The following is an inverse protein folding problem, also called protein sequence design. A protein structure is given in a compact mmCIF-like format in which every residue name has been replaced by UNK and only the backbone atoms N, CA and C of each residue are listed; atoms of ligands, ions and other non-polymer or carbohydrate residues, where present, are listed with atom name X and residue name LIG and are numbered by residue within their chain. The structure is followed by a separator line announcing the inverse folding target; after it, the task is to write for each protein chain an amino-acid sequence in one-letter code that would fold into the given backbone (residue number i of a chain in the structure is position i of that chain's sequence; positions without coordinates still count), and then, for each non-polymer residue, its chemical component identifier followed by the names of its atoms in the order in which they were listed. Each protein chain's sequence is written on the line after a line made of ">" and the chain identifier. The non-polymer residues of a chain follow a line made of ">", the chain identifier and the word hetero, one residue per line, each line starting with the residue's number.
data_IF_628207496589
#
_entry.id   IF_628207496589
#
_cell.length_a   1.000
_cell.length_b   1.000
_cell.length_c   1.000
_cell.angle_alpha   90.00
_cell.angle_beta   90.00
_cell.angle_gamma   90.00
#
_symmetry.space_group_name_H-M   'P 1'
#
loop_
_entity.id
_entity.type
_entity.pdbx_description
1 polymer ?
#
# COMPACT_ATOMS: atom_id res chain seq x y z
N UNK A 1 10.98 1.37 10.80
CA UNK A 1 12.69 0.67 9.91
C UNK A 1 13.50 1.91 9.51
N UNK A 2 13.53 3.29 10.16
CA UNK A 2 14.46 4.39 10.07
C UNK A 2 15.08 4.80 11.12
N UNK A 3 14.57 4.25 12.29
CA UNK A 3 15.89 4.58 13.45
C UNK A 3 16.66 3.33 13.96
N UNK A 4 16.65 1.92 13.20
CA UNK A 4 17.55 1.63 13.34
C UNK A 4 18.56 1.23 12.63
N UNK A 5 18.61 2.08 11.29
CA UNK A 5 19.94 2.64 10.54
C UNK A 5 20.74 3.83 11.65
N UNK A 6 19.93 4.72 12.27
CA UNK A 6 20.93 5.89 12.86
C UNK A 6 21.90 5.17 14.21
N UNK A 7 21.37 4.36 14.77
CA UNK A 7 21.77 3.75 16.08
C UNK A 7 23.07 3.09 15.67
N UNK A 8 23.41 2.45 14.37
CA UNK A 8 24.28 1.65 14.29
C UNK A 8 25.15 3.17 13.04
N UNK A 9 25.03 3.99 12.96
CA UNK A 9 26.05 5.05 12.31
C UNK A 9 26.58 5.96 13.06
N UNK A 10 26.70 5.91 14.42
CA UNK A 10 27.88 6.56 14.79
C UNK A 10 29.68 6.41 14.66
N UNK A 11 30.01 7.09 14.32
CA UNK A 11 31.38 6.40 13.89
C UNK A 11 32.30 6.92 14.95
N UNK A 12 32.66 5.82 15.63
CA UNK A 12 34.05 5.72 16.39
C UNK A 12 35.31 6.04 15.46
N UNK A 13 36.20 7.18 15.52
CA UNK A 13 36.64 8.42 14.95
C UNK A 13 37.91 6.93 15.06
N UNK A 14 38.69 6.69 13.71
CA UNK A 14 40.50 6.68 13.75
C UNK A 14 40.91 6.00 12.40
N UNK A 15 41.32 6.80 11.66
CA UNK A 15 42.64 6.70 10.89
C UNK A 15 42.90 4.95 10.28
N UNK A 16 42.88 5.05 8.73
CA UNK A 16 43.95 4.33 8.31
C UNK A 16 43.22 3.39 6.83
N UNK A 17 44.10 4.54 6.07
CA UNK A 17 44.02 4.14 4.16
C UNK A 17 44.55 2.89 3.83
N UNK A 18 43.66 2.01 3.45
CA UNK A 18 43.70 1.53 2.37
C UNK A 18 43.33 1.00 1.24
N UNK A 19 43.88 1.80 -0.04
CA UNK A 19 43.23 1.07 -1.03
C UNK A 19 42.79 -0.50 -1.47
N UNK A 20 41.52 -0.70 -1.85
CA UNK A 20 41.47 -1.79 -2.16
C UNK A 20 40.60 -1.69 -3.43
N UNK A 21 41.05 -2.25 -4.36
CA UNK A 21 40.18 -2.41 -5.90
C UNK A 21 38.86 -2.79 -5.90
N UNK A 22 37.96 -2.55 -7.04
CA UNK A 22 36.63 -2.19 -7.17
C UNK A 22 36.36 -3.28 -8.20
N UNK A 23 35.66 -4.52 -7.35
CA UNK A 23 34.88 -5.11 -8.16
C UNK A 23 33.32 -5.16 -8.26
N UNK A 24 32.95 -4.59 -9.27
CA UNK A 24 31.69 -3.73 -9.39
C UNK A 24 30.45 -5.44 -9.76
N UNK A 25 29.75 -5.13 -8.55
CA UNK A 25 28.96 -6.31 -8.81
C UNK A 25 27.82 -5.73 -8.09
N UNK A 26 26.18 -5.59 -9.09
CA UNK A 26 24.90 -4.90 -8.74
C UNK A 26 24.69 -5.90 -7.42
N UNK A 27 24.74 -6.03 -6.06
CA UNK A 27 24.26 -6.33 -5.01
C UNK A 27 23.90 -5.56 -3.74
N UNK A 28 22.60 -5.63 -3.47
CA UNK A 28 21.94 -4.98 -2.85
C UNK A 28 22.89 -4.78 -1.04
N UNK A 29 23.55 -3.19 -1.28
CA UNK A 29 24.44 -3.31 -0.16
C UNK A 29 23.71 -3.04 1.23
N UNK A 30 23.86 -4.13 2.33
CA UNK A 30 23.76 -4.26 3.65
C UNK A 30 25.01 -3.87 4.21
N UNK A 31 25.46 -2.61 5.04
CA UNK A 31 26.21 -2.63 5.53
C UNK A 31 26.76 -3.55 6.68
N UNK A 32 25.78 -3.40 7.67
CA UNK A 32 25.92 -4.38 8.74
C UNK A 32 26.52 -5.70 8.13
N UNK A 33 26.19 -6.25 6.95
CA UNK A 33 26.79 -7.64 6.58
C UNK A 33 28.31 -7.60 6.05
N UNK A 34 28.26 -6.96 5.40
CA UNK A 34 30.09 -6.24 5.36
C UNK A 34 30.96 -6.24 6.13
N UNK A 35 30.59 -5.70 7.56
CA UNK A 35 31.47 -5.53 9.02
C UNK A 35 31.50 -6.95 9.28
N UNK A 36 30.58 -7.50 9.44
CA UNK A 36 30.98 -9.17 9.65
C UNK A 36 31.21 -9.96 9.14
N UNK A 37 31.38 -10.27 7.60
CA UNK A 37 31.70 -10.56 6.77
C UNK A 37 33.47 -10.46 6.64
N UNK A 38 33.50 -9.40 6.85
CA UNK A 38 35.37 -9.24 7.13
C UNK A 38 35.25 -9.20 7.92
N UNK A 39 35.03 -8.94 8.95
CA UNK A 39 35.47 -10.13 10.38
C UNK A 39 35.88 -11.28 10.16
N UNK A 40 35.52 -12.03 9.79
CA UNK A 40 35.64 -13.55 9.30
C UNK A 40 36.71 -13.94 8.55
N UNK A 41 36.78 -13.16 7.24
CA UNK A 41 37.79 -13.29 6.14
C UNK A 41 39.41 -13.03 6.60
N UNK A 42 39.90 -12.28 7.84
CA UNK A 42 40.98 -11.66 7.87
C UNK A 42 41.69 -12.64 8.91
N UNK A 43 41.04 -13.60 9.21
CA UNK A 43 42.00 -13.97 10.61
C UNK A 43 42.97 -15.48 10.18
N UNK A 44 43.89 -15.27 9.85
CA UNK A 44 45.06 -16.33 10.64
C UNK A 44 45.39 -16.50 11.75
N UNK A 45 44.84 -17.51 12.71
CA UNK A 45 45.71 -17.87 14.11
C UNK A 45 45.57 -16.82 14.97
N UNK A 46 44.59 -16.90 16.07
CA UNK A 46 44.52 -16.13 17.50
C UNK A 46 43.46 -16.84 18.09
N UNK A 47 43.08 -17.09 19.53
CA UNK A 47 42.45 -17.47 20.21
C UNK A 47 41.53 -17.36 19.87
N UNK A 48 40.22 -17.59 19.77
CA UNK A 48 39.11 -17.78 19.58
C UNK A 48 38.04 -16.49 20.75
N UNK A 49 38.19 -15.57 20.56
CA UNK A 49 37.37 -14.90 21.28
C UNK A 49 35.83 -14.84 21.48
N UNK A 50 35.41 -14.90 22.45
CA UNK A 50 33.90 -15.54 23.07
C UNK A 50 33.20 -13.93 22.10
N UNK A 51 33.39 -13.12 21.52
CA UNK A 51 33.03 -12.35 21.02
C UNK A 51 32.98 -12.67 19.64
N UNK A 52 33.81 -13.42 18.85
CA UNK A 52 33.94 -13.85 17.48
C UNK A 52 33.26 -14.70 17.44
N UNK A 53 33.17 -15.82 18.42
CA UNK A 53 31.99 -16.93 18.29
C UNK A 53 30.69 -16.52 17.94
N UNK A 54 30.41 -15.35 18.84
CA UNK A 54 28.59 -14.75 19.09
C UNK A 54 28.48 -14.60 17.29
N UNK A 55 29.34 -13.42 17.04
CA UNK A 55 29.55 -12.68 15.39
C UNK A 55 29.27 -14.23 14.69
N UNK A 56 30.17 -14.82 14.57
CA UNK A 56 30.23 -16.07 13.58
C UNK A 56 28.59 -17.00 13.67
N UNK A 57 28.34 -17.10 14.82
CA UNK A 57 26.57 -17.72 14.82
C UNK A 57 25.59 -17.05 14.26
N UNK A 58 25.99 -15.51 14.97
CA UNK A 58 24.57 -14.81 13.79
C UNK A 58 25.05 -15.15 12.66
N UNK A 59 26.08 -14.75 11.79
CA UNK A 59 26.45 -14.43 10.47
C UNK A 59 26.19 -15.74 9.78
N UNK A 60 26.08 -17.09 10.37
CA UNK A 60 26.02 -18.15 10.38
C UNK A 60 24.23 -18.54 9.85
N UNK A 61 23.46 -17.66 11.43
CA UNK A 61 22.37 -17.88 11.20
C UNK A 61 21.28 -17.01 9.98
N UNK A 62 22.44 -15.97 9.55
CA UNK A 62 21.83 -15.10 8.59
C UNK A 62 22.00 -15.35 7.08
N UNK A 63 23.26 -16.33 6.96
CA UNK A 63 23.74 -17.27 5.72
C UNK A 63 22.12 -18.52 5.49
N UNK A 64 21.88 -19.18 6.51
CA UNK A 64 21.21 -20.19 6.56
C UNK A 64 19.51 -19.88 6.31
N UNK A 65 19.09 -18.17 6.92
CA UNK A 65 17.93 -17.89 6.76
C UNK A 65 17.57 -17.15 5.44
N UNK A 66 18.82 -16.41 4.79
CA UNK A 66 19.11 -16.53 3.24
C UNK A 66 19.15 -17.27 2.02
N UNK A 67 19.05 -18.93 2.57
CA UNK A 67 18.97 -19.92 1.82
C UNK A 67 18.15 -20.81 2.16
N UNK A 68 17.27 -20.29 2.97
CA UNK A 68 15.46 -21.19 3.42
C UNK A 68 16.63 -22.21 4.08
N UNK A 69 17.10 -22.32 4.89
CA UNK A 69 17.86 -23.42 5.56
C UNK A 69 17.29 -23.42 7.07
N UNK A 70 15.94 -23.33 7.26
CA UNK A 70 15.16 -23.25 8.40
C UNK A 70 15.73 -24.14 9.70
N UNK A 71 16.02 -25.23 9.65
CA UNK A 71 16.55 -26.09 10.84
C UNK A 71 17.90 -26.08 11.09
N UNK A 72 19.17 -25.21 9.82
CA UNK A 72 20.15 -24.76 10.50
C UNK A 72 20.00 -24.15 10.86
N UNK A 73 19.32 -22.78 10.42
CA UNK A 73 19.19 -21.84 11.72
C UNK A 73 18.72 -21.69 12.49
N UNK A 74 17.87 -22.42 13.03
CA UNK A 74 17.61 -23.11 14.15
C UNK A 74 18.76 -23.61 15.14
N UNK A 75 19.38 -24.61 14.61
CA UNK A 75 21.12 -24.98 15.07
C UNK A 75 22.11 -24.31 15.72
N UNK A 76 22.01 -23.51 14.83
CA UNK A 76 23.12 -22.18 14.72
C UNK A 76 22.34 -21.09 15.76
N UNK A 77 20.82 -20.78 16.13
CA UNK A 77 20.40 -20.03 17.04
C UNK A 77 20.70 -20.53 18.67
N UNK A 78 20.37 -21.95 18.39
CA UNK A 78 20.59 -22.74 19.62
C UNK A 78 21.87 -22.19 20.24
N UNK A 79 22.61 -23.12 19.28
CA UNK A 79 24.85 -22.34 19.63
C UNK A 79 24.67 -20.90 19.87
N UNK A 80 23.63 -20.07 19.10
CA UNK A 80 23.98 -18.61 19.57
C UNK A 80 23.42 -18.53 21.45
N UNK A 81 22.11 -18.82 21.79
CA UNK A 81 22.10 -18.42 22.81
C UNK A 81 22.63 -19.01 23.91
N UNK A 82 23.39 -20.11 23.42
CA UNK A 82 24.52 -20.88 25.03
C UNK A 82 25.71 -20.28 24.49
N UNK A 83 26.25 -18.98 23.87
CA UNK A 83 27.41 -18.09 23.49
C UNK A 83 26.89 -16.96 24.65
N UNK A 84 25.66 -16.83 24.86
CA UNK A 84 25.38 -15.39 25.52
C UNK A 84 25.36 -15.65 27.12
N UNK A 85 25.80 -16.97 27.73
CA UNK A 85 25.70 -17.61 28.95
C UNK A 85 26.88 -16.03 29.47
N UNK A 86 27.63 -16.45 28.98
CA UNK A 86 28.93 -15.43 29.12
C UNK A 86 29.50 -14.45 28.15
N UNK A 87 28.49 -13.78 28.04
CA UNK A 87 28.69 -12.70 27.47
C UNK A 87 28.75 -11.26 27.85
N UNK A 88 29.01 -10.19 27.86
CA UNK A 88 29.09 -8.94 28.47
C UNK A 88 27.66 -8.69 28.68
N UNK A 89 27.55 -7.44 29.57
CA UNK A 89 26.63 -6.80 30.16
C UNK A 89 25.79 -5.99 28.66
N UNK A 90 26.45 -5.99 27.88
CA UNK A 90 25.68 -4.23 26.73
C UNK A 90 25.06 -5.94 25.86
N UNK A 91 25.64 -6.98 24.92
CA UNK A 91 25.27 -7.94 24.41
C UNK A 91 24.50 -8.93 25.13
N UNK A 92 24.34 -8.78 26.07
CA UNK A 92 23.09 -9.42 27.14
C UNK A 92 21.77 -8.38 26.87
N UNK A 93 21.84 -7.07 27.06
CA UNK A 93 20.83 -6.36 26.81
C UNK A 93 20.46 -6.11 25.40
N UNK A 94 21.33 -6.19 24.50
CA UNK A 94 20.56 -6.41 22.70
C UNK A 94 20.15 -8.20 22.45
N UNK A 95 20.74 -8.85 23.04
CA UNK A 95 20.38 -10.12 22.76
C UNK A 95 18.65 -10.29 22.62
N UNK A 96 18.04 -9.71 23.54
CA UNK A 96 16.62 -10.21 23.38
C UNK A 96 15.32 -9.68 22.12
N UNK A 97 16.19 -8.82 21.53
CA UNK A 97 15.33 -7.99 20.11
C UNK A 97 16.04 -8.93 19.39
N UNK A 98 17.90 -9.25 19.15
CA UNK A 98 17.53 -10.52 18.41
C UNK A 98 17.43 -11.95 18.14
N UNK A 99 17.20 -12.00 19.30
CA UNK A 99 16.55 -12.98 19.51
C UNK A 99 14.78 -13.24 19.26
N UNK A 100 14.56 -12.24 19.24
CA UNK A 100 12.88 -11.94 18.72
C UNK A 100 12.83 -12.20 17.46
N UNK A 101 13.57 -11.15 16.26
CA UNK A 101 13.69 -11.44 15.28
C UNK A 101 14.09 -12.41 14.85
N UNK A 102 15.07 -13.34 15.12
CA UNK A 102 15.81 -14.38 14.33
C UNK A 102 15.11 -15.37 14.52
N UNK A 103 14.72 -15.77 16.03
CA UNK A 103 13.90 -16.81 16.44
C UNK A 103 12.43 -16.53 15.77
N UNK A 104 11.50 -15.75 16.01
CA UNK A 104 10.52 -15.50 15.29
C UNK A 104 10.24 -15.43 13.51
N UNK A 105 11.61 -15.43 13.17
CA UNK A 105 11.75 -15.78 11.36
C UNK A 105 12.02 -17.48 11.23
N UNK A 106 12.56 -17.89 12.24
CA UNK A 106 12.97 -19.22 12.27
C UNK A 106 11.47 -20.31 12.39
N UNK A 107 10.99 -19.52 13.07
CA UNK A 107 9.77 -20.54 13.91
C UNK A 107 8.24 -20.00 13.22
N UNK A 108 8.51 -18.84 11.83
CA UNK A 108 7.43 -18.76 11.28
C UNK A 108 7.76 -19.50 9.70
N UNK A 109 8.99 -20.62 9.07
CA UNK A 109 8.62 -20.63 8.42
C UNK A 109 9.66 -21.97 8.26
N UNK A 110 9.90 -22.79 9.41
CA UNK A 110 10.50 -23.94 10.25
C UNK A 110 9.08 -25.00 9.90
N UNK A 111 9.51 -26.12 9.15
CA UNK A 111 8.55 -26.86 8.99
C UNK A 111 7.81 -27.89 10.51
N UNK A 112 8.53 -27.85 11.17
CA UNK A 112 8.33 -28.20 12.24
C UNK A 112 7.37 -27.15 13.35
N UNK A 113 7.47 -25.65 12.97
CA UNK A 113 6.51 -25.16 13.98
C UNK A 113 5.60 -24.91 13.90
N UNK A 114 4.37 -24.71 15.47
CA UNK A 114 3.08 -24.82 14.98
C UNK A 114 2.76 -23.47 16.04
N UNK A 115 1.24 -23.11 15.84
CA UNK A 115 1.16 -21.86 16.61
C UNK A 115 1.17 -21.82 17.64
N UNK A 116 1.42 -22.68 18.25
CA UNK A 116 1.21 -22.91 19.83
C UNK A 116 3.13 -22.93 19.87
N UNK A 117 3.74 -23.61 19.22
CA UNK A 117 5.03 -23.16 19.82
C UNK A 117 5.75 -21.86 19.74
N UNK A 118 5.09 -21.18 18.71
CA UNK A 118 5.19 -19.66 18.25
C UNK A 118 4.78 -18.85 19.42
N UNK A 119 3.69 -19.06 19.86
CA UNK A 119 2.89 -18.61 21.34
C UNK A 119 4.09 -19.10 22.08
N UNK A 120 4.27 -19.76 22.48
CA UNK A 120 5.17 -19.90 24.03
C UNK A 120 6.41 -19.09 23.56
N UNK A 121 6.85 -18.59 22.57
CA UNK A 121 8.06 -18.45 22.32
C UNK A 121 7.65 -16.84 22.50
N UNK A 122 6.72 -16.28 21.96
CA UNK A 122 6.52 -14.84 22.32
C UNK A 122 6.34 -14.63 23.94
N UNK A 123 5.13 -15.74 24.15
CA UNK A 123 5.14 -14.79 25.89
C UNK A 123 6.52 -15.78 26.56
N UNK A 124 7.01 -16.05 26.03
CA UNK A 124 8.83 -16.16 26.98
C UNK A 124 9.21 -14.58 26.47
N UNK A 125 9.49 -14.48 25.55
CA UNK A 125 10.02 -13.43 25.09
C UNK A 125 9.53 -11.59 25.39
N UNK A 126 8.21 -12.02 25.69
CA UNK A 126 7.43 -10.66 26.46
C UNK A 126 7.95 -10.58 28.03
N UNK A 127 8.08 -11.78 28.53
CA UNK A 127 8.50 -11.52 29.87
C UNK A 127 10.29 -11.07 29.94
N UNK A 128 11.05 -11.28 29.04
CA UNK A 128 12.58 -11.18 28.89
C UNK A 128 12.78 -9.50 29.16
N UNK A 129 12.00 -8.77 28.08
CA UNK A 129 12.43 -7.24 28.15
C UNK A 129 11.65 -6.54 28.08
N UNK A 130 11.06 -5.62 29.18
CA UNK A 130 10.20 -4.89 29.46
C UNK A 130 9.95 -3.79 28.46
N UNK A 131 10.87 -3.24 27.76
CA UNK A 131 10.76 -2.28 26.23
C UNK A 131 10.48 -3.03 25.08
N UNK A 132 10.30 -4.23 25.09
CA UNK A 132 9.40 -4.85 23.18
C UNK A 132 8.38 -5.43 23.67
N UNK A 133 7.98 -5.34 24.94
CA UNK A 133 6.51 -6.60 25.68
C UNK A 133 5.62 -5.73 24.24
N UNK A 134 5.37 -4.57 24.34
CA UNK A 134 4.31 -4.00 23.16
C UNK A 134 4.77 -4.62 21.71
N UNK A 135 5.54 -3.99 21.16
CA UNK A 135 6.14 -4.76 19.91
C UNK A 135 6.43 -6.25 19.61
N UNK A 136 6.49 -6.91 20.70
CA UNK A 136 6.28 -8.95 20.36
C UNK A 136 4.85 -8.91 20.86
N UNK A 137 3.93 -8.05 21.52
CA UNK A 137 2.37 -8.73 21.47
C UNK A 137 1.81 -7.90 20.40
N UNK A 138 2.22 -7.05 19.93
CA UNK A 138 1.66 -6.39 18.10
C UNK A 138 1.98 -7.72 17.54
N UNK A 139 2.62 -8.43 17.25
CA UNK A 139 3.45 -8.77 16.28
C UNK A 139 3.05 -10.68 16.41
N UNK A 140 2.56 -11.04 17.35
CA UNK A 140 2.57 -11.97 18.12
C UNK A 140 0.95 -12.38 17.75
N UNK A 141 0.13 -10.94 17.69
CA UNK A 141 -1.34 -10.66 17.43
C UNK A 141 -1.81 -10.95 16.30
N UNK A 142 -0.50 -10.01 15.06
CA UNK A 142 -0.73 -10.46 13.76
C UNK A 142 -0.68 -11.93 13.13
N UNK A 143 0.68 -12.84 14.04
CA UNK A 143 0.52 -13.80 13.51
C UNK A 143 -0.57 -14.66 14.03
N UNK A 144 -1.15 -14.70 15.02
CA UNK A 144 -2.34 -14.68 15.26
C UNK A 144 -3.34 -15.32 14.48
N UNK A 145 -3.62 -13.73 13.92
CA UNK A 145 -4.46 -13.01 13.15
C UNK A 145 -4.32 -13.96 11.75
N UNK A 146 -3.22 -13.82 11.07
CA UNK A 146 -2.90 -14.90 10.17
C UNK A 146 -3.31 -16.11 9.59
N UNK A 147 -3.23 -16.89 11.07
CA UNK A 147 -3.99 -18.24 11.49
C UNK A 147 -4.86 -18.61 12.02
N UNK A 148 -5.72 -17.24 11.62
CA UNK A 148 -7.32 -17.26 11.91
C UNK A 148 -7.77 -17.23 13.09
N UNK A 149 -6.72 -17.25 14.33
CA UNK A 149 -6.66 -17.36 15.60
C UNK A 149 -7.52 -16.18 16.31
N UNK A 150 -8.31 -15.83 15.64
CA UNK A 150 -9.01 -14.03 15.57
C UNK A 150 -9.68 -13.90 17.61
N UNK A 151 -9.82 -14.74 17.99
CA UNK A 151 -10.21 -14.72 19.22
C UNK A 151 -9.09 -14.74 20.37
N UNK A 152 -7.61 -15.49 20.42
CA UNK A 152 -6.32 -15.75 20.99
C UNK A 152 -6.09 -14.12 20.67
N UNK A 153 -5.79 -13.38 19.42
CA UNK A 153 -5.24 -12.39 19.20
C UNK A 153 -6.02 -11.05 19.69
N UNK A 154 -7.11 -10.96 19.91
CA UNK A 154 -8.58 -10.36 20.49
C UNK A 154 -7.70 -10.26 21.76
N UNK A 155 -7.63 -11.38 22.64
CA UNK A 155 -7.40 -11.51 24.03
C UNK A 155 -5.64 -10.85 24.46
N UNK A 156 -5.04 -11.75 23.50
CA UNK A 156 -3.26 -10.74 23.64
C UNK A 156 -3.31 -9.37 23.34
N UNK A 157 -4.05 -8.48 22.54
CA UNK A 157 -4.45 -7.41 22.62
C UNK A 157 -4.62 -6.61 23.64
N UNK A 158 -5.62 -7.33 23.85
CA UNK A 158 -6.45 -6.72 25.36
C UNK A 158 -5.49 -6.46 26.47
N UNK A 159 -5.10 -7.92 26.45
CA UNK A 159 -3.69 -7.78 27.76
C UNK A 159 -2.46 -6.83 27.21
N UNK A 160 -2.52 -6.25 26.45
CA UNK A 160 -1.39 -5.74 25.65
C UNK A 160 -1.70 -4.16 25.97
N UNK A 161 -3.13 -3.87 25.64
CA UNK A 161 -3.57 -2.47 26.00
C UNK A 161 -3.53 -1.68 27.35
N UNK A 162 -3.96 -2.82 28.37
CA UNK A 162 -4.00 -2.62 29.54
C UNK A 162 -2.21 -2.86 30.47
N UNK A 163 -0.99 -3.02 29.33
CA UNK A 163 0.28 -2.61 29.69
C UNK A 163 0.55 -1.67 30.52
N UNK A 164 1.07 -1.65 31.59
CA UNK A 164 1.80 -0.61 32.18
C UNK A 164 3.19 -0.60 32.73
N UNK A 165 3.80 -0.22 32.59
CA UNK A 165 5.42 0.25 33.14
C UNK A 165 6.42 1.06 32.46
N UNK A 166 6.51 1.61 33.65
CA UNK A 166 7.55 3.15 33.63
C UNK A 166 7.03 4.34 33.14
N UNK A 167 7.65 5.55 32.70
CA UNK A 167 7.16 6.63 31.86
C UNK A 167 7.05 6.09 30.65
N UNK A 168 5.83 6.60 29.76
CA UNK A 168 5.91 6.07 28.47
C UNK A 168 6.56 7.20 27.36
N UNK A 169 7.57 6.45 26.75
CA UNK A 169 7.97 7.18 25.57
C UNK A 169 6.91 7.22 24.46
N UNK A 170 7.39 8.26 23.08
CA UNK A 170 6.80 8.47 22.46
C UNK A 170 6.34 7.20 21.36
N UNK A 171 7.87 6.05 21.52
CA UNK A 171 7.48 4.79 20.68
C UNK A 171 6.69 4.21 21.38
N UNK A 172 6.11 4.10 22.55
CA UNK A 172 5.54 3.49 23.12
C UNK A 172 4.27 3.45 22.76
N UNK A 173 3.78 5.20 23.14
CA UNK A 173 2.62 5.49 22.72
C UNK A 173 2.05 5.44 21.55
N UNK A 174 2.77 5.42 20.27
CA UNK A 174 2.51 4.83 19.14
C UNK A 174 2.42 3.59 18.75
N UNK A 175 3.26 2.52 20.11
CA UNK A 175 2.91 1.17 19.85
C UNK A 175 1.14 0.87 20.24
N UNK A 176 1.21 1.75 21.42
CA UNK A 176 -0.09 1.47 22.06
C UNK A 176 -1.38 1.84 21.37
N UNK A 177 -1.10 2.40 20.64
CA UNK A 177 -2.16 3.41 19.70
C UNK A 177 -2.27 2.09 18.37
N UNK A 178 -1.30 1.78 17.73
CA UNK A 178 -1.69 0.51 16.88
C UNK A 178 -1.84 -0.82 17.43
N UNK A 179 -1.87 -1.19 18.85
CA UNK A 179 -2.71 -2.41 19.83
C UNK A 179 -3.60 -2.12 19.87
N UNK A 180 -4.53 -0.77 20.17
CA UNK A 180 -5.85 0.04 19.89
C UNK A 180 -6.43 -0.35 18.85
N UNK A 181 -5.65 -0.17 17.62
CA UNK A 181 -6.30 -0.09 16.26
C UNK A 181 -6.55 -1.39 15.80
N UNK A 182 -5.50 -2.26 15.72
CA UNK A 182 -5.36 -3.94 16.10
C UNK A 182 -6.98 -4.33 16.03
N UNK A 183 -6.80 -4.27 18.01
CA UNK A 183 -8.08 -4.66 18.67
C UNK A 183 -8.85 -3.97 18.11
N UNK A 184 -9.64 -2.84 17.72
CA UNK A 184 -10.77 -2.40 17.00
C UNK A 184 -11.02 -2.79 16.06
N UNK A 185 -9.77 -3.39 15.00
CA UNK A 185 -10.40 -4.16 14.08
C UNK A 185 -10.43 -5.01 13.82
N UNK A 186 -10.37 -5.94 14.94
CA UNK A 186 -10.96 -7.59 15.06
C UNK A 186 -12.50 -6.97 15.77
N UNK A 187 -12.70 -6.60 16.74
CA UNK A 187 -14.15 -5.99 16.80
C UNK A 187 -14.97 -5.58 16.03
N UNK A 188 -14.35 -4.47 14.86
CA UNK A 188 -15.01 -4.25 13.87
C UNK A 188 -15.22 -5.69 12.90
N UNK A 189 -14.29 -6.68 12.69
CA UNK A 189 -14.75 -7.76 11.78
C UNK A 189 -15.54 -8.80 12.34
N UNK A 190 -15.79 -8.98 13.31
CA UNK A 190 -16.64 -9.56 14.47
C UNK A 190 -18.00 -8.89 14.18
N UNK A 191 -18.18 -7.99 14.04
CA UNK A 191 -19.28 -6.95 14.35
C UNK A 191 -19.80 -7.04 12.41
N UNK A 192 -18.98 -6.83 11.97
CA UNK A 192 -19.41 -6.97 10.42
C UNK A 192 -19.74 -8.14 9.65
N UNK A 193 -19.11 -9.39 10.22
CA UNK A 193 -19.61 -10.57 10.38
C UNK A 193 -20.70 -11.02 10.94
N UNK A 194 -21.54 -10.73 12.39
CA UNK A 194 -22.86 -10.70 12.71
C UNK A 194 -23.98 -10.10 11.68
N UNK A 195 -23.06 -8.63 11.17
CA UNK A 195 -24.51 -7.59 10.52
C UNK A 195 -24.57 -8.76 9.09
N UNK A 196 -23.84 -9.44 8.72
CA UNK A 196 -24.18 -9.93 7.40
C UNK A 196 -24.85 -11.71 8.01
N UNK A 197 -24.92 -11.83 8.95
CA UNK A 197 -25.45 -12.87 9.52
C UNK A 197 -27.05 -12.48 9.76
N UNK A 198 -27.23 -11.55 10.56
CA UNK A 198 -28.42 -10.58 10.30
C UNK A 198 -29.16 -10.35 9.31
N UNK A 199 -28.21 -9.63 8.04
CA UNK A 199 -28.80 -9.90 6.99
C UNK A 199 -30.17 -10.84 6.30
N UNK A 200 -29.33 -12.21 6.68
CA UNK A 200 -29.67 -13.43 6.14
C UNK A 200 -30.65 -14.24 7.12
N UNK A 201 -30.83 -13.34 8.24
CA UNK A 201 -32.15 -13.93 9.31
C UNK A 201 -33.54 -13.27 8.65
N UNK A 202 -34.88 -14.08 8.67
CA UNK A 202 -35.93 -13.69 8.79
C UNK A 202 -36.57 -12.79 9.86
N UNK A 203 -36.88 -11.52 9.34
CA UNK A 203 -36.86 -10.23 10.16
C UNK A 203 -38.48 -10.39 11.48
N UNK A 204 -38.75 -11.48 11.08
CA UNK A 204 -39.88 -11.73 12.15
C UNK A 204 -39.07 -12.51 13.31
N UNK A 205 -38.64 -12.70 13.20
CA UNK A 205 -38.04 -13.80 14.27
C UNK A 205 -37.34 -12.86 15.75
N UNK A 206 -38.02 -13.50 16.86
CA UNK A 206 -37.53 -13.23 18.19
C UNK A 206 -35.92 -12.99 18.26
N UNK A 207 -35.34 -14.02 18.05
CA UNK A 207 -34.28 -14.29 18.30
C UNK A 207 -33.38 -12.78 17.17
N UNK A 208 -33.81 -12.35 16.14
CA UNK A 208 -33.33 -11.58 15.39
C UNK A 208 -33.37 -10.18 16.02
N UNK A 209 -34.35 -9.26 16.56
CA UNK A 209 -33.87 -8.87 17.30
C UNK A 209 -33.34 -8.45 18.77
N UNK A 210 -32.76 -9.76 19.27
CA UNK A 210 -32.03 -9.60 20.38
C UNK A 210 -30.78 -10.07 20.17
N UNK A 211 -30.23 -10.27 18.80
CA UNK A 211 -28.96 -9.95 18.16
C UNK A 211 -28.74 -8.53 17.25
N UNK A 212 -29.76 -7.92 16.15
CA UNK A 212 -29.85 -6.48 16.01
C UNK A 212 -29.36 -5.97 17.37
N UNK A 213 -29.80 -6.12 18.56
CA UNK A 213 -29.69 -5.43 19.91
C UNK A 213 -28.14 -5.71 20.08
N UNK A 214 -27.22 -6.59 19.69
CA UNK A 214 -25.94 -7.15 20.64
C UNK A 214 -25.33 -6.49 19.53
N UNK A 215 -25.53 -6.88 18.02
CA UNK A 215 -24.95 -6.18 17.34
C UNK A 215 -24.49 -4.80 16.99
N UNK A 216 -25.99 -3.85 17.35
CA UNK A 216 -25.85 -2.26 17.53
C UNK A 216 -24.93 -2.05 18.85
N UNK A 217 -24.82 -2.69 19.92
CA UNK A 217 -24.16 -2.54 21.29
C UNK A 217 -22.56 -2.71 21.13
N UNK A 218 -22.29 -3.80 19.86
CA UNK A 218 -21.20 -3.85 19.57
C UNK A 218 -20.43 -3.08 19.09
N UNK A 219 -21.33 -2.67 17.97
CA UNK A 219 -20.44 -1.53 17.33
C UNK A 219 -20.46 -0.13 17.74
N UNK A 220 -21.33 0.14 18.77
CA UNK A 220 -20.85 1.36 19.51
C UNK A 220 -19.49 1.56 19.98
N UNK A 221 -19.40 0.43 21.09
CA UNK A 221 -18.13 -0.18 21.74
C UNK A 221 -16.92 0.37 21.07
N UNK A 222 -16.62 -0.42 19.49
CA UNK A 222 -15.60 -0.33 18.73
C UNK A 222 -15.70 0.78 18.27
N UNK A 223 -16.71 1.44 17.96
CA UNK A 223 -16.91 2.88 17.24
C UNK A 223 -16.17 3.71 18.46
N UNK A 224 -16.02 3.82 19.54
CA UNK A 224 -15.49 4.87 20.53
C UNK A 224 -13.90 4.55 20.23
N UNK A 225 -13.41 3.00 19.99
CA UNK A 225 -11.79 3.10 20.14
C UNK A 225 -11.04 3.55 18.73
N UNK A 226 -12.50 3.40 17.83
CA UNK A 226 -11.83 4.16 16.69
C UNK A 226 -11.83 5.49 16.68
N UNK A 227 -12.48 6.67 17.22
CA UNK A 227 -12.95 8.21 17.22
C UNK A 227 -11.47 8.60 18.38
N UNK A 228 -10.84 7.65 18.89
CA UNK A 228 -10.24 8.46 19.64
C UNK A 228 -8.20 8.12 18.76
N UNK A 229 -8.41 7.00 18.31
CA UNK A 229 -7.33 6.60 16.90
C UNK A 229 -7.28 7.76 15.64
N UNK A 230 -8.51 7.92 15.36
CA UNK A 230 -8.94 8.76 13.64
C UNK A 230 -7.74 10.18 14.61
N UNK A 231 -8.21 10.87 15.90
CA UNK A 231 -7.25 12.24 16.18
C UNK A 231 -5.87 11.99 15.85
N UNK A 232 -5.34 10.82 16.04
CA UNK A 232 -3.41 11.23 15.55
C UNK A 232 -3.39 11.25 13.99
N UNK A 233 -3.21 12.42 13.34
CA UNK A 233 -2.22 12.12 11.69
C UNK A 233 -1.68 11.01 11.80
N UNK A 234 -2.25 9.67 10.16
CA UNK A 234 -1.35 8.98 9.94
C UNK A 234 -2.00 8.47 8.78
N UNK A 235 -1.49 7.27 8.36
CA UNK A 235 -1.78 6.32 7.49
C UNK A 235 -3.01 5.83 7.65
N UNK A 236 -4.01 5.73 8.58
CA UNK A 236 -5.29 4.64 8.70
C UNK A 236 -6.04 4.31 8.18
N UNK A 237 -5.88 3.99 6.31
CA UNK A 237 -7.41 4.04 5.48
C UNK A 237 -7.71 2.81 6.08
N UNK A 238 -7.14 1.70 6.93
CA UNK A 238 -8.15 0.70 6.97
C UNK A 238 -9.38 0.85 8.12
N UNK A 239 -8.81 1.71 8.93
CA UNK A 239 -9.51 2.12 10.58
C UNK A 239 -10.76 3.56 9.86
N UNK A 240 -10.42 4.31 9.14
CA UNK A 240 -10.95 5.57 8.56
C UNK A 240 -12.08 5.07 8.24
N UNK A 241 -12.18 4.08 7.19
CA UNK A 241 -13.42 3.45 6.42
C UNK A 241 -13.94 2.64 7.40
N UNK A 242 -13.15 1.40 8.16
CA UNK A 242 -14.27 0.88 9.05
C UNK A 242 -15.19 1.87 10.23
N UNK A 243 -14.71 3.11 10.76
CA UNK A 243 -14.93 3.99 11.31
C UNK A 243 -16.13 4.39 10.90
N UNK A 244 -16.30 4.89 9.47
CA UNK A 244 -17.33 5.65 8.49
C UNK A 244 -18.40 4.90 8.16
N UNK A 245 -18.03 3.59 8.45
CA UNK A 245 -18.91 2.18 8.33
C UNK A 245 -19.87 2.38 8.82
N UNK A 246 -19.45 2.11 10.18
CA UNK A 246 -20.33 2.15 11.62
C UNK A 246 -21.14 3.18 11.90
N UNK A 247 -20.43 4.22 11.75
CA UNK A 247 -20.90 5.94 11.39
C UNK A 247 -22.30 6.10 11.00
N UNK A 248 -22.44 5.89 9.85
CA UNK A 248 -23.08 5.27 8.72
C UNK A 248 -24.08 4.24 9.18
N UNK A 249 -23.91 2.97 9.99
CA UNK A 249 -24.65 1.94 10.18
C UNK A 249 -25.56 2.42 11.60
N UNK A 250 -25.08 3.86 12.51
CA UNK A 250 -25.96 4.31 13.36
C UNK A 250 -26.76 5.69 12.58
N UNK A 251 -26.91 5.97 11.65
CA UNK A 251 -27.43 6.84 11.13
C UNK A 251 -27.04 8.10 11.24
N UNK A 252 -25.53 8.34 11.54
CA UNK A 252 -24.65 9.26 12.03
C UNK A 252 -24.16 9.92 10.45
N UNK A 253 -24.64 10.20 9.47
CA UNK A 253 -24.18 10.70 8.07
C UNK A 253 -23.24 11.51 8.05
N UNK A 254 -23.68 12.61 9.61
CA UNK A 254 -22.73 14.29 8.98
C UNK A 254 -21.21 13.71 9.79
N UNK A 255 -21.55 12.60 10.96
CA UNK A 255 -20.35 12.62 11.76
C UNK A 255 -19.44 11.99 10.47
N UNK A 256 -20.49 10.90 10.02
CA UNK A 256 -19.09 10.33 8.80
C UNK A 256 -18.32 11.50 7.47
N UNK A 257 -19.35 12.19 7.01
CA UNK A 257 -19.20 13.30 6.24
C UNK A 257 -17.87 13.86 6.89
N UNK A 258 -17.89 14.73 8.50
CA UNK A 258 -17.10 15.05 8.59
C UNK A 258 -15.47 14.62 9.18
N UNK A 259 -15.88 12.91 9.69
CA UNK A 259 -14.11 12.36 9.66
C UNK A 259 -13.61 12.20 8.16
N UNK A 260 -14.97 11.96 6.99
CA UNK A 260 -13.92 12.00 6.02
C UNK A 260 -13.36 12.94 5.16
N UNK A 261 -13.94 13.95 5.62
CA UNK A 261 -13.61 15.43 4.70
C UNK A 261 -12.29 15.77 5.83
N UNK A 262 -12.20 15.67 7.14
CA UNK A 262 -11.13 16.39 8.20
C UNK A 262 -10.01 15.24 7.47
N UNK A 263 -10.30 13.93 7.14
CA UNK A 263 -9.24 13.14 6.44
C UNK A 263 -8.58 13.10 5.37
N UNK A 264 -9.28 13.43 4.62
CA UNK A 264 -9.00 14.18 3.18
C UNK A 264 -8.45 15.44 2.91
N UNK A 265 -8.96 16.29 3.42
CA UNK A 265 -8.38 17.78 3.62
C UNK A 265 -6.67 17.96 4.80
N UNK A 266 -6.38 17.40 5.35
CA UNK A 266 -5.37 17.12 6.40
C UNK A 266 -4.02 17.92 5.90
N UNK A 267 -4.16 19.02 6.13
CA UNK A 267 -2.54 19.88 5.30
C UNK A 267 -1.65 19.56 6.59
N UNK A 268 -1.31 18.72 7.26
CA UNK A 268 -0.30 18.16 8.01
C UNK A 268 0.69 17.07 7.13
N UNK A 269 -0.30 16.43 6.41
CA UNK A 269 0.74 15.54 5.84
C UNK A 269 0.13 15.79 4.33
N UNK A 270 1.40 15.05 3.85
CA UNK A 270 1.30 14.88 2.03
C UNK A 270 -0.30 14.13 2.04
N UNK A 271 -1.23 14.91 0.58
CA UNK A 271 -2.39 14.15 0.12
C UNK A 271 -2.46 12.80 -0.33
N UNK A 272 -3.37 11.95 0.83
CA UNK A 272 -3.60 10.50 0.45
C UNK A 272 -4.77 10.65 -0.58
N UNK A 273 -4.37 9.76 -1.52
CA UNK A 273 -5.09 9.08 -2.51
C UNK A 273 -6.60 8.42 -1.90
N UNK A 274 -6.39 7.78 -1.21
CA UNK A 274 -7.68 6.69 -0.49
C UNK A 274 -8.58 7.61 0.01
N UNK A 275 -8.11 8.51 1.16
CA UNK A 275 -8.57 9.27 1.59
C UNK A 275 -9.85 10.40 0.59
N UNK A 276 -9.43 10.60 -0.45
CA UNK A 276 -10.66 11.37 -1.61
C UNK A 276 -11.04 10.30 -2.05
N UNK A 277 -10.76 9.24 -2.37
CA UNK A 277 -11.67 7.43 -2.59
C UNK A 277 -12.83 7.87 -2.17
N UNK A 278 -12.27 7.26 -0.58
CA UNK A 278 -13.51 7.44 0.37
C UNK A 278 -14.26 8.28 0.63
N UNK A 279 -13.57 9.94 0.20
CA UNK A 279 -15.10 11.10 0.80
C UNK A 279 -15.39 11.13 -0.81
N UNK A 280 -15.28 11.04 -1.78
CA UNK A 280 -16.32 10.88 -3.46
C UNK A 280 -16.96 9.62 -3.41
N UNK A 281 -17.01 7.95 -2.88
CA UNK A 281 -17.55 7.43 -2.46
C UNK A 281 -18.60 6.84 -1.73
N UNK A 282 -18.29 7.94 -0.46
CA UNK A 282 -19.30 8.46 0.63
C UNK A 282 -20.24 9.96 -0.33
N UNK A 283 -19.58 10.25 -0.51
CA UNK A 283 -20.37 11.51 -1.53
C UNK A 283 -21.43 11.24 -2.29
N UNK A 284 -21.15 9.72 -2.95
CA UNK A 284 -22.11 9.45 -4.53
C UNK A 284 -22.71 8.96 -3.91
N UNK A 285 -22.62 8.22 -2.63
CA UNK A 285 -23.84 7.27 -2.14
C UNK A 285 -24.83 8.40 -1.22
N UNK A 286 -24.32 9.31 -0.43
CA UNK A 286 -25.27 10.23 -0.32
C UNK A 286 -25.81 11.31 -1.00
N UNK A 287 -26.06 11.27 -2.50
CA UNK A 287 -26.09 11.80 -3.47
C UNK A 287 -25.54 13.66 -2.68
N UNK A 288 -24.67 13.74 -2.78
CA UNK A 288 -24.29 15.04 -2.49
C UNK A 288 -23.99 15.71 -3.81
N UNK A 289 -24.26 17.26 -3.65
CA UNK A 289 -23.98 18.31 -4.77
C UNK A 289 -22.72 17.79 -5.64
N UNK A 290 -23.02 18.02 -7.35
CA UNK A 290 -22.17 17.62 -7.69
C UNK A 290 -20.75 18.48 -8.07
N UNK A 291 -20.71 19.70 -7.40
CA UNK A 291 -19.36 20.58 -6.77
C UNK A 291 -18.75 19.83 -5.84
N UNK A 292 -19.29 19.11 -5.17
CA UNK A 292 -18.14 18.34 -4.01
C UNK A 292 -17.41 17.20 -4.59
N UNK A 293 -18.56 16.18 -5.15
CA UNK A 293 -18.09 15.30 -6.54
C UNK A 293 -16.62 15.66 -7.02
N UNK A 294 -16.73 16.61 -7.89
CA UNK A 294 -15.74 17.34 -9.01
C UNK A 294 -14.34 18.11 -7.66
N UNK A 295 -14.81 18.54 -6.68
CA UNK A 295 -13.62 18.52 -6.16
C UNK A 295 -13.16 17.66 -5.13
N UNK A 296 -13.79 16.42 -4.68
CA UNK A 296 -12.89 15.17 -4.26
C UNK A 296 -12.19 14.66 -5.78
N UNK A 297 -12.65 14.13 -6.75
CA UNK A 297 -11.82 13.65 -8.31
C UNK A 297 -10.83 14.57 -8.41
N UNK A 298 -11.05 16.43 -8.66
CA UNK A 298 -10.08 17.10 -9.36
C UNK A 298 -8.97 17.08 -8.46
N UNK A 299 -8.29 16.78 -6.76
CA UNK A 299 -7.11 16.53 -6.39
C UNK A 299 -6.60 15.52 -6.13
N UNK A 300 -7.38 14.13 -6.38
CA UNK A 300 -7.54 12.62 -6.81
C UNK A 300 -6.81 12.42 -7.94
N UNK A 301 -7.09 13.44 -8.76
CA UNK A 301 -6.61 13.44 -10.66
C UNK A 301 -5.26 14.19 -10.53
N UNK A 302 -4.58 15.26 -9.40
CA UNK A 302 -3.34 16.33 -9.51
C UNK A 302 -2.85 15.21 -8.64
N UNK A 303 -3.23 13.71 -7.72
CA UNK A 303 -2.23 12.74 -6.89
C UNK A 303 -2.44 11.75 -7.79
N UNK A 304 -3.05 11.02 -8.45
CA UNK A 304 -2.89 9.94 -9.34
C UNK A 304 -3.37 9.74 -10.46
N UNK A 305 -3.37 10.69 -11.81
CA UNK A 305 -4.12 10.91 -12.73
C UNK A 305 -4.33 9.34 -13.40
N UNK A 306 -4.10 8.47 -13.02
CA UNK A 306 -4.10 7.01 -13.80
C UNK A 306 -5.20 6.25 -13.04
N UNK A 307 -5.62 6.71 -12.09
CA UNK A 307 -7.13 5.87 -11.24
C UNK A 307 -7.99 6.03 -11.95
N UNK A 308 -8.51 4.52 -11.81
CA UNK A 308 -10.22 3.90 -12.89
C UNK A 308 -11.32 5.16 -12.47
N UNK A 309 -11.27 6.11 -11.36
CA UNK A 309 -12.48 6.80 -11.55
C UNK A 309 -12.11 8.15 -11.97
N UNK A 310 -10.96 8.13 -12.81
CA UNK A 310 -10.83 9.44 -13.99
C UNK A 310 -11.45 9.02 -14.78
N UNK A 311 -12.15 7.98 -15.46
CA UNK A 311 -12.93 7.94 -16.22
C UNK A 311 -14.70 7.97 -15.93
N UNK A 312 -15.18 8.37 -14.78
CA UNK A 312 -15.94 8.43 -14.11
C UNK A 312 -15.95 10.78 -14.15
N UNK A 313 -14.93 11.05 -13.37
CA UNK A 313 -14.41 12.34 -13.30
C UNK A 313 -14.59 13.01 -14.55
N UNK A 314 -14.08 12.30 -15.70
CA UNK A 314 -14.37 12.70 -17.27
C UNK A 314 -15.69 13.03 -17.73
N UNK A 315 -16.47 11.67 -16.91
CA UNK A 315 -17.79 11.92 -17.58
C UNK A 315 -18.80 12.98 -16.58
N UNK A 316 -18.23 13.47 -15.61
CA UNK A 316 -18.97 14.60 -14.58
C UNK A 316 -18.34 15.50 -15.32
N UNK A 317 -17.32 16.17 -15.45
CA UNK A 317 -16.93 17.06 -16.28
C UNK A 317 -17.75 17.14 -17.67
N UNK A 318 -17.55 16.70 -18.32
CA UNK A 318 -18.32 16.48 -20.09
C UNK A 318 -19.74 17.48 -19.65
N UNK A 319 -20.73 16.81 -18.28
CA UNK A 319 -22.15 17.04 -18.63
C UNK A 319 -21.80 18.77 -17.59
N UNK A 320 -20.86 19.23 -17.87
CA UNK A 320 -21.02 20.33 -16.78
C UNK A 320 -21.31 21.37 -17.90
N UNK A 321 -21.54 22.84 -17.60
CA UNK A 321 -21.94 23.51 -19.21
C UNK A 321 -20.88 24.58 -18.56
N UNK A 322 -20.04 24.24 -17.73
CA UNK A 322 -18.46 25.38 -17.87
C UNK A 322 -17.97 25.03 -18.94
N UNK A 323 -17.16 25.48 -19.70
CA UNK A 323 -16.22 25.44 -20.79
C UNK A 323 -14.82 24.93 -20.11
N UNK A 324 -14.56 25.19 -18.60
CA UNK A 324 -12.73 25.15 -18.03
C UNK A 324 -13.44 23.66 -17.57
N UNK A 325 -14.43 23.23 -17.59
CA UNK A 325 -15.15 21.88 -17.25
C UNK A 325 -14.71 20.81 -18.28
N UNK A 326 -15.04 21.54 -19.09
CA UNK A 326 -15.46 20.56 -20.51
C UNK A 326 -13.67 20.08 -21.46
N UNK A 327 -13.05 21.71 -21.32
CA UNK A 327 -11.37 21.07 -21.63
C UNK A 327 -10.65 20.60 -20.19
N UNK A 328 -10.89 20.75 -19.26
CA UNK A 328 -10.34 19.68 -18.09
C UNK A 328 -10.47 18.03 -18.34
N UNK A 329 -11.83 18.20 -18.58
CA UNK A 329 -12.29 16.74 -19.26
C UNK A 329 -11.48 16.39 -19.87
N UNK A 330 -11.00 16.75 -21.15
CA UNK A 330 -9.82 16.32 -22.17
C UNK A 330 -8.82 16.56 -21.57
N UNK A 331 -7.93 16.85 -20.90
CA UNK A 331 -6.77 16.72 -20.22
C UNK A 331 -6.69 16.12 -19.13
N UNK A 332 -8.35 15.37 -18.39
CA UNK A 332 -8.05 13.78 -17.77
C UNK A 332 -8.03 12.72 -18.50
N UNK A 333 -8.80 12.87 -20.05
CA UNK A 333 -8.17 11.51 -20.68
C UNK A 333 -7.30 11.70 -21.51
N UNK A 334 -6.28 12.49 -21.50
CA UNK A 334 -4.93 12.47 -21.80
C UNK A 334 -3.95 12.09 -20.84
N UNK A 335 -4.33 12.96 -19.39
CA UNK A 335 -3.47 12.54 -18.59
C UNK A 335 -3.61 10.86 -17.98
N UNK A 336 -4.91 10.30 -18.31
CA UNK A 336 -4.66 9.08 -18.04
C UNK A 336 -4.03 8.24 -18.94
N UNK A 337 -4.27 8.47 -20.34
CA UNK A 337 -3.71 6.91 -21.04
C UNK A 337 -1.84 7.51 -21.00
N UNK A 338 -1.31 9.04 -20.66
CA UNK A 338 0.07 8.78 -20.07
C UNK A 338 0.63 7.32 -19.64
N UNK A 339 -0.07 6.94 -18.91
CA UNK A 339 0.44 5.91 -17.93
C UNK A 339 0.55 4.50 -18.99
N UNK A 340 1.58 3.79 -18.58
CA UNK A 340 1.84 2.73 -19.23
C UNK A 340 0.34 1.11 -19.17
N UNK A 341 0.05 1.54 -17.23
CA UNK A 341 -1.12 0.73 -17.29
C UNK A 341 -2.28 1.06 -17.71
N UNK A 342 -2.58 1.60 -18.42
CA UNK A 342 -4.14 2.51 -19.03
C UNK A 342 -3.52 2.05 -20.46
N UNK A 343 -2.72 2.21 -21.13
CA UNK A 343 -2.42 2.39 -22.31
C UNK A 343 -3.07 0.97 -23.43
N UNK A 344 -4.04 -0.35 -22.46
CA UNK A 344 -4.74 -1.04 -23.01
C UNK A 344 -6.10 -0.52 -22.84
N UNK A 345 -6.77 0.15 -22.00
CA UNK A 345 -7.96 0.57 -21.19
C UNK A 345 -9.18 1.25 -22.85
N UNK A 346 -9.62 0.14 -22.90
CA UNK A 346 -10.91 0.62 -24.19
C UNK A 346 -11.72 1.49 -24.26
N UNK A 347 -11.77 1.82 -22.78
CA UNK A 347 -13.07 2.49 -22.39
C UNK A 347 -12.33 3.81 -22.28
N UNK A 348 -11.28 3.89 -21.67
CA UNK A 348 -10.80 5.76 -22.31
C UNK A 348 -10.22 5.81 -23.27
N UNK A 349 -9.59 5.10 -24.60
CA UNK A 349 -9.66 5.04 -25.85
C UNK A 349 -11.01 5.65 -26.87
N UNK A 350 -12.33 5.00 -26.03
CA UNK A 350 -13.63 5.00 -26.65
C UNK A 350 -14.33 6.52 -26.42
N UNK A 351 -13.72 6.85 -24.89
CA UNK A 351 -14.16 8.23 -24.96
C UNK A 351 -13.11 9.48 -25.00
N UNK A 352 -12.02 8.78 -25.27
CA UNK A 352 -10.70 9.99 -26.15
C UNK A 352 -11.74 10.81 -27.39
N UNK A 353 -11.93 9.14 -28.18
CA UNK A 353 -12.19 9.20 -29.63
C UNK A 353 -13.62 10.14 -29.75
N UNK A 354 -14.68 9.67 -28.76
CA UNK A 354 -15.91 10.06 -28.72
C UNK A 354 -15.82 11.80 -28.57
N UNK A 355 -14.73 12.07 -27.62
CA UNK A 355 -15.11 13.35 -27.07
C UNK A 355 -14.39 14.04 -28.69
N UNK A 356 -12.86 13.78 -28.72
CA UNK A 356 -12.08 14.57 -30.36
C UNK A 356 -13.25 14.40 -31.42
N UNK A 357 -14.50 13.65 -31.47
CA UNK A 357 -15.26 14.07 -32.78
C UNK A 357 -16.26 14.96 -32.47
N UNK A 358 -16.53 15.51 -30.45
CA UNK A 358 -17.62 15.94 -30.25
C UNK A 358 -16.51 17.64 -30.68
N UNK A 359 -15.43 17.73 -29.61
CA UNK A 359 -14.86 18.75 -30.31
C UNK A 359 -14.63 19.38 -31.46
N UNK A 360 -14.16 18.78 -32.19
CA UNK A 360 -13.90 18.69 -34.02
C UNK A 360 -14.94 19.50 -34.43
N UNK A 361 -16.32 19.06 -34.15
CA UNK A 361 -17.69 19.51 -34.19
C UNK A 361 -18.03 21.08 -33.73
N UNK A 362 -17.37 20.98 -33.15
CA UNK A 362 -17.99 22.12 -31.76
C UNK A 362 -16.25 23.32 -32.25
N UNK A 363 -15.61 22.99 -33.22
CA UNK A 363 -14.46 24.11 -33.53
C UNK A 363 -13.52 24.40 -32.31
N UNK A 364 -13.76 24.06 -31.21
CA UNK A 364 -12.41 24.15 -30.07
C UNK A 364 -11.71 23.38 -30.44
N UNK A 365 -11.00 22.93 -31.55
CA UNK A 365 -9.07 22.65 -32.02
C UNK A 365 -8.00 22.97 -31.04
N UNK A 366 -8.17 24.24 -30.20
CA UNK A 366 -7.33 24.86 -29.89
C UNK A 366 -7.00 23.82 -28.75
N UNK A 367 -8.08 23.34 -27.64
CA UNK A 367 -7.70 22.58 -26.76
C UNK A 367 -6.98 21.14 -27.11
N UNK A 368 -6.99 20.46 -28.31
CA UNK A 368 -7.16 19.42 -28.86
C UNK A 368 -5.25 19.57 -28.82
N UNK A 369 -4.86 20.97 -29.55
CA UNK A 369 -3.40 21.39 -30.22
C UNK A 369 -2.98 20.96 -28.82
N UNK A 370 -3.24 22.52 -27.68
CA UNK A 370 -2.35 22.26 -25.97
C UNK A 370 -1.98 20.92 -25.43
N UNK A 371 -3.13 20.46 -25.69
CA UNK A 371 -2.97 19.08 -25.16
C UNK A 371 -1.61 18.32 -25.97
N UNK A 372 -1.77 17.83 -26.79
CA UNK A 372 -1.25 17.61 -27.89
C UNK A 372 0.15 17.86 -27.79
N UNK A 373 0.33 19.51 -27.49
CA UNK A 373 1.89 20.09 -27.92
C UNK A 373 2.87 19.38 -26.57
N UNK A 374 2.70 19.08 -25.82
CA UNK A 374 3.42 18.35 -24.79
C UNK A 374 3.22 16.78 -24.86
N UNK A 375 2.75 16.43 -25.84
CA UNK A 375 2.88 14.45 -25.99
C UNK A 375 3.57 14.69 -27.26
N UNK A 376 3.35 14.93 -28.30
CA UNK A 376 3.74 15.02 -30.01
C UNK A 376 5.18 14.29 -29.82
N UNK A 377 6.03 14.26 -29.36
CA UNK A 377 7.12 13.85 -29.53
C UNK A 377 7.65 12.41 -28.92
N UNK A 378 6.58 12.07 -28.16
CA UNK A 378 6.35 10.59 -26.96
C UNK A 378 4.77 9.95 -27.84
N UNK A 379 3.70 10.29 -27.65
CA UNK A 379 2.73 9.56 -27.56
C UNK A 379 3.10 8.81 -28.67
N UNK A 380 3.72 9.19 -30.03
CA UNK A 380 3.36 7.97 -31.64
C UNK A 380 4.49 7.02 -31.02
N UNK A 381 5.40 6.83 -30.79
CA UNK A 381 5.98 5.96 -30.37
C UNK A 381 5.83 5.17 -28.96
N UNK A 382 5.08 5.57 -27.68
CA UNK A 382 4.44 4.77 -26.79
C UNK A 382 2.78 4.21 -27.41
N UNK A 383 2.14 5.20 -27.86
CA UNK A 383 0.83 4.39 -28.64
C UNK A 383 1.03 4.00 -29.70
N UNK A 384 1.01 4.05 -30.23
CA UNK A 384 1.25 4.50 -32.55
C UNK A 384 2.13 3.77 -33.11
N UNK A 385 3.18 3.17 -32.36
CA UNK A 385 4.07 2.26 -33.31
C UNK A 385 4.11 0.91 -34.29
N UNK A 386 4.30 0.67 -34.46
CA UNK A 386 4.07 -0.38 -35.56
C UNK A 386 3.99 -1.95 -34.43
N UNK A 387 4.52 -1.89 -33.38
CA UNK A 387 4.86 -3.18 -32.52
C UNK A 387 3.59 -3.49 -32.13
N UNK A 388 2.88 -2.19 -31.39
CA UNK A 388 1.60 -1.57 -30.64
C UNK A 388 0.31 -2.10 -31.35
N UNK A 389 0.67 -1.38 -32.58
CA UNK A 389 -0.68 -1.75 -33.45
C UNK A 389 -0.85 -3.11 -34.00
N UNK A 390 0.35 -3.32 -34.01
CA UNK A 390 0.02 -5.19 -34.36
C UNK A 390 -0.20 -6.08 -33.43
N UNK A 391 0.41 -5.51 -31.87
CA UNK A 391 -0.20 -6.57 -30.64
C UNK A 391 -1.68 -6.16 -30.74
N UNK A 392 -2.26 -4.90 -30.47
CA UNK A 392 -3.44 -4.47 -30.18
C UNK A 392 -4.50 -5.13 -30.90
N UNK A 393 -3.98 -5.03 -32.45
CA UNK A 393 -4.81 -5.59 -33.39
C UNK A 393 -5.13 -7.40 -33.34
N UNK A 394 -3.79 -8.02 -32.88
CA UNK A 394 -4.27 -9.41 -32.24
C UNK A 394 -5.35 -9.67 -31.45
N UNK A 395 -4.95 -8.68 -30.08
CA UNK A 395 -5.52 -8.99 -29.08
C UNK A 395 -6.82 -8.34 -28.97
N UNK A 396 -7.19 -7.33 -29.04
CA UNK A 396 -8.27 -6.24 -29.28
C UNK A 396 -8.56 -5.65 -30.58
N UNK A 397 -9.39 -5.96 -31.27
CA UNK A 397 -9.59 -4.77 -32.74
C UNK A 397 -10.29 -3.90 -32.79
N UNK A 398 -11.27 -3.89 -31.21
CA UNK A 398 -12.14 -2.44 -30.92
C UNK A 398 -10.74 -1.21 -30.57
N UNK A 399 -10.45 -1.73 -29.82
CA UNK A 399 -8.82 -1.27 -29.08
C UNK A 399 -8.12 -0.60 -30.55
N UNK A 400 -7.82 -1.29 -30.98
CA UNK A 400 -6.46 -1.25 -32.40
C UNK A 400 -7.42 0.09 -33.08
N UNK A 401 -8.76 -0.15 -33.35
CA UNK A 401 -9.55 0.81 -34.11
C UNK A 401 -9.73 2.51 -33.13
N UNK A 402 -10.08 1.94 -32.12
CA UNK A 402 -10.44 3.67 -31.37
C UNK A 402 -8.39 4.10 -31.57
N UNK A 403 -7.57 3.64 -31.32
CA UNK A 403 -6.71 4.03 -31.00
C UNK A 403 -6.11 4.76 -32.76
N UNK A 404 -6.31 3.62 -33.71
CA UNK A 404 -6.33 4.38 -35.36
C UNK A 404 -6.85 5.23 -35.33
N UNK A 405 -7.90 5.81 -35.00
CA UNK A 405 -8.79 6.88 -34.87
C UNK A 405 -8.19 8.21 -34.28
N UNK A 406 -7.90 7.82 -33.18
CA UNK A 406 -7.31 8.73 -32.13
C UNK A 406 -5.97 9.28 -33.27
N UNK A 407 -5.11 8.28 -33.30
CA UNK A 407 -4.01 8.56 -33.99
C UNK A 407 -4.03 9.13 -35.27
N UNK A 408 -5.07 9.04 -36.05
CA UNK A 408 -5.33 9.56 -37.55
C UNK A 408 -5.81 10.96 -37.16
N UNK A 409 -6.18 11.53 -36.63
CA UNK A 409 -7.08 13.03 -35.34
C UNK A 409 -5.62 13.58 -34.94
N UNK A 410 -4.77 13.09 -34.52
CA UNK A 410 -3.59 13.59 -33.77
C UNK A 410 -2.29 14.14 -34.58
N UNK A 411 -2.45 12.90 -35.22
CA UNK A 411 -0.90 13.15 -36.41
C UNK A 411 -1.23 14.18 -37.48
N UNK A 412 -2.87 13.70 -37.81
CA UNK A 412 -3.23 14.14 -39.46
C UNK A 412 -2.97 13.22 -40.86
N UNK A 413 -3.43 13.54 -41.97
CA UNK A 413 -3.29 12.29 -42.79
C UNK A 413 -1.85 12.22 -43.00
N UNK A 414 -0.97 12.40 -43.56
CA UNK A 414 0.45 12.23 -43.85
C UNK A 414 1.29 11.35 -43.17
N UNK A 415 0.81 10.98 -41.66
CA UNK A 415 1.91 10.09 -40.88
C UNK A 415 1.07 8.90 -40.58
N UNK A 416 -0.47 9.12 -40.59
CA UNK A 416 -0.87 7.67 -40.71
C UNK A 416 -1.43 6.88 -41.70
N UNK A 417 -0.52 7.17 -42.75
CA UNK A 417 -0.07 6.61 -44.09
C UNK A 417 1.38 5.86 -43.98
N UNK A 418 2.25 6.36 -42.81
CA UNK A 418 2.96 4.91 -42.55
C UNK A 418 2.99 4.10 -41.69
N UNK A 419 2.38 4.32 -40.85
CA UNK A 419 1.18 3.06 -40.50
C UNK A 419 0.86 2.15 -41.22
N UNK A 420 1.52 1.49 -42.56
CA UNK A 420 1.05 0.62 -43.35
C UNK A 420 0.97 -0.79 -42.47
N UNK A 421 -0.39 -0.61 -42.41
CA UNK A 421 -1.51 -1.49 -41.93
C UNK A 421 -2.14 -2.50 -43.49
N UNK A 422 -1.03 -2.66 -43.94
CA UNK A 422 -1.61 -4.17 -45.41
C UNK A 422 -3.04 -4.56 -44.43
N UNK A 423 -3.60 -4.28 -43.92
CA UNK A 423 -5.18 -5.45 -44.05
C UNK A 423 -5.59 -6.12 -45.02
N UNK A 424 -5.31 -7.65 -45.05
CA UNK A 424 -5.82 -8.11 -45.72
C UNK A 424 -7.69 -8.42 -45.49
N UNK A 425 -8.45 -7.38 -45.09
CA UNK A 425 -9.73 -6.67 -45.06
C UNK A 425 -9.58 -5.17 -45.30
N UNK A 426 -9.51 -4.60 -46.10
CA UNK A 426 -9.51 -3.06 -46.50
C UNK A 426 -10.42 -2.28 -45.14
N UNK A 427 -9.48 -1.76 -44.31
CA UNK A 427 -9.97 -0.91 -43.37
C UNK A 427 -10.08 0.27 -44.27
N UNK A 428 -11.46 0.74 -44.29
CA UNK A 428 -11.84 2.05 -44.61
C UNK A 428 -11.00 3.25 -43.96
N UNK A 429 -10.30 3.76 -44.93
CA UNK A 429 -9.39 5.39 -44.04
C UNK A 429 -10.90 6.06 -44.53
N UNK A 430 -11.23 6.43 -43.18
CA UNK A 430 -12.06 7.53 -42.95
C UNK A 430 -11.77 8.80 -43.64
N UNK A 431 -11.82 9.13 -44.59
CA UNK A 431 -11.12 10.39 -45.29
C UNK A 431 -11.63 11.88 -44.75
N UNK A 432 -11.29 11.82 -43.41
CA UNK A 432 -11.90 13.05 -42.97
C UNK A 432 -11.10 14.16 -43.38
N UNK A 433 -11.39 14.88 -44.49
CA UNK A 433 -10.96 16.45 -45.03
C UNK A 433 -10.24 17.13 -43.38
N UNK A 434 -9.36 17.59 -43.30
CA UNK A 434 -8.85 18.46 -42.34
C UNK A 434 -8.54 19.08 -43.50
N UNK A 435 -8.65 20.27 -43.57
CA UNK A 435 -8.35 21.30 -44.39
C UNK A 435 -6.68 21.70 -43.36
N UNK A 436 -5.75 22.34 -44.47
CA UNK A 436 -4.35 22.91 -43.54
C UNK A 436 -4.89 24.24 -43.21
N UNK A 437 -4.36 24.35 -42.50
CA UNK A 437 -3.76 25.89 -41.85
C UNK A 437 -2.57 25.67 -41.12
#
# INVERSE_FOLDING_TARGET
>A
MSDFSEELARPGSEDGQVETSVVSGTGMHFPWLWKHLDTVATRGKKKKDFAQTTGACLSLIQEALLKQRWQQAAEYMHSYLQTLEDSDSNKKQMAPEIIWKLGSEILFYHPKSSVKTFSAFADQMKNVGVLNYLKISLQHALYLIHHGMLEDAHRNLSQAETWRYGEKSSSQETLINLVQAYKGLLEYYSWSKKKMELSQCDKDDYAYSTEARNTFRHSWKTSVNFSSLIKTPGVWDPFVKSYVEMLEFHGDRDGARKVLTNYAYDKKFPSNPNAHIYLYSFLKRVRAPRAELLRALQILYQIVPSHKLMLEFHTLLRRSDREEHRKLGLGVLFGLLDFAGCTKNITAWKYLASYLRQILMQNHLGWVQEEWKSRRNWWPTFHFSYFWAKSDWKEDKDLAYEKAFVAGMLLGKGTASRCEMTNPYGLICISLKFGAV
#
